data_IF_475711102190
#
_entry.id   IF_475711102190
#
_cell.length_a   1.000
_cell.length_b   1.000
_cell.length_c   1.000
_cell.angle_alpha   90.00
_cell.angle_beta   90.00
_cell.angle_gamma   90.00
#
_symmetry.space_group_name_H-M   'P 1'
#
loop_
_entity.id
_entity.type
_entity.pdbx_description
1 polymer ?
#
# COMPACT_ATOMS: atom_id res chain seq x y z
N UNK A 1 3.12 -19.58 22.35
CA UNK A 1 1.74 -18.35 21.50
C UNK A 1 1.18 -17.65 22.33
N UNK A 2 1.53 -16.36 21.73
CA UNK A 2 0.62 -15.26 22.13
C UNK A 2 -0.99 -15.24 22.62
N UNK A 3 -1.50 -14.87 23.51
CA UNK A 3 -3.04 -14.96 23.38
C UNK A 3 -3.42 -14.04 22.57
N UNK A 4 -4.75 -13.99 21.95
CA UNK A 4 -5.33 -13.05 20.88
C UNK A 4 -5.35 -11.09 21.71
N UNK A 5 -5.12 -10.84 22.97
CA UNK A 5 -5.18 -9.72 23.81
C UNK A 5 -3.67 -9.98 23.97
N UNK A 6 -2.60 -10.48 23.81
CA UNK A 6 -1.19 -10.01 23.74
C UNK A 6 -1.10 -9.59 22.11
N UNK A 7 -1.75 -10.19 21.13
CA UNK A 7 -1.35 -10.08 19.73
C UNK A 7 -2.25 -8.28 19.45
N UNK A 8 -3.75 -8.64 20.19
CA UNK A 8 -4.15 -6.93 20.15
C UNK A 8 -3.37 -5.54 20.56
N UNK A 9 -2.49 -6.20 21.51
CA UNK A 9 -1.95 -5.14 22.66
C UNK A 9 -0.88 -4.52 21.45
N UNK A 10 -0.23 -5.86 21.08
CA UNK A 10 1.24 -5.69 20.20
C UNK A 10 1.09 -4.81 18.62
N UNK A 11 -0.20 -5.65 18.23
CA UNK A 11 -0.48 -4.30 16.88
C UNK A 11 -1.16 -2.99 17.41
N UNK A 12 -1.77 -2.79 18.26
CA UNK A 12 -2.11 -1.72 18.49
C UNK A 12 -1.12 -0.47 19.23
N UNK A 13 0.25 -1.19 19.50
CA UNK A 13 1.22 -0.20 19.50
C UNK A 13 1.83 0.65 18.10
N UNK A 14 1.63 -0.29 16.94
CA UNK A 14 2.31 -0.45 15.70
C UNK A 14 1.20 1.64 15.50
N UNK A 15 0.36 1.61 15.59
CA UNK A 15 -0.55 2.59 15.20
C UNK A 15 0.29 3.60 16.14
N UNK A 16 1.24 3.74 17.43
CA UNK A 16 1.41 4.97 18.23
C UNK A 16 2.10 5.88 17.28
N UNK A 17 2.22 6.91 17.10
CA UNK A 17 2.39 8.28 17.15
C UNK A 17 3.35 8.98 18.32
N UNK A 18 4.02 9.98 17.98
CA UNK A 18 5.03 11.03 18.90
C UNK A 18 4.85 12.53 18.33
N UNK A 19 5.41 13.68 18.58
CA UNK A 19 4.99 14.68 18.59
C UNK A 19 6.67 14.68 18.40
N UNK A 20 7.20 15.60 17.42
CA UNK A 20 8.98 15.92 17.19
C UNK A 20 8.54 17.15 16.67
N UNK A 21 9.50 18.08 16.46
CA UNK A 21 10.27 19.09 15.99
C UNK A 21 10.41 18.73 14.26
N UNK A 22 9.47 19.99 13.23
CA UNK A 22 9.78 19.84 12.21
C UNK A 22 11.04 19.26 11.30
N UNK A 23 12.49 19.74 11.59
CA UNK A 23 13.57 19.96 11.97
C UNK A 23 13.88 17.77 11.96
N UNK A 24 13.30 17.63 13.26
CA UNK A 24 13.73 16.28 14.08
C UNK A 24 12.98 15.01 12.54
N UNK A 25 11.62 15.59 12.01
CA UNK A 25 11.04 14.81 11.17
C UNK A 25 11.56 14.94 9.73
N UNK A 26 11.89 16.23 9.36
CA UNK A 26 12.82 16.26 8.42
C UNK A 26 14.03 15.02 8.06
N UNK A 27 15.09 15.06 9.49
CA UNK A 27 16.05 14.41 9.67
C UNK A 27 15.67 12.89 9.52
N UNK A 28 14.41 12.02 10.31
CA UNK A 28 13.91 11.05 9.83
C UNK A 28 13.51 10.90 8.31
N UNK A 29 13.26 11.23 7.87
CA UNK A 29 13.03 11.67 6.28
C UNK A 29 11.40 11.69 6.18
N UNK A 30 11.04 12.62 6.93
CA UNK A 30 9.39 12.82 6.85
C UNK A 30 9.42 14.11 5.55
N UNK A 31 8.45 14.37 4.69
CA UNK A 31 8.34 15.33 4.05
C UNK A 31 7.45 16.08 4.59
N UNK A 32 7.86 17.59 5.15
CA UNK A 32 6.99 18.72 5.75
C UNK A 32 5.48 19.31 4.18
N UNK A 33 4.99 19.25 5.00
CA UNK A 33 3.80 20.69 3.68
C UNK A 33 4.79 21.33 3.90
N UNK A 34 5.53 22.21 2.67
CA UNK A 34 5.88 23.15 2.69
C UNK A 34 5.28 24.42 1.92
N UNK A 35 4.12 23.59 0.89
CA UNK A 35 3.12 24.82 0.22
C UNK A 35 1.64 23.96 -0.23
N UNK A 36 1.17 23.29 0.66
CA UNK A 36 -0.32 22.76 0.21
C UNK A 36 -0.42 21.25 -0.35
N UNK A 37 1.37 20.64 -0.86
CA UNK A 37 1.40 19.40 -1.09
C UNK A 37 1.49 18.35 0.12
N UNK A 38 1.18 17.15 0.01
CA UNK A 38 0.89 16.07 0.81
C UNK A 38 2.18 15.77 1.35
N UNK A 39 1.93 16.11 2.80
CA UNK A 39 2.83 16.32 3.95
C UNK A 39 2.46 16.70 5.14
N UNK A 40 3.53 16.46 6.60
CA UNK A 40 2.87 16.64 7.74
C UNK A 40 2.90 17.87 7.99
N UNK A 41 1.88 18.36 8.86
CA UNK A 41 1.50 19.81 8.84
C UNK A 41 2.15 19.93 10.37
N UNK A 42 2.58 20.82 11.12
CA UNK A 42 2.73 21.62 12.12
C UNK A 42 1.33 21.70 13.01
N UNK A 43 0.98 21.06 14.18
CA UNK A 43 0.45 21.48 14.92
C UNK A 43 0.14 23.14 15.68
N UNK A 44 -0.34 23.33 16.34
CA UNK A 44 -1.03 24.71 16.81
C UNK A 44 0.48 25.73 17.78
N UNK A 45 1.33 23.81 18.14
CA UNK A 45 2.55 24.49 19.05
C UNK A 45 4.20 23.94 18.19
N UNK A 46 3.50 23.73 16.86
CA UNK A 46 4.77 23.96 15.94
C UNK A 46 5.31 22.82 15.78
N UNK A 47 4.80 21.44 16.26
CA UNK A 47 5.19 20.47 16.29
C UNK A 47 4.31 19.53 15.24
N UNK A 48 4.55 18.48 14.31
CA UNK A 48 4.43 17.10 13.87
C UNK A 48 4.15 15.70 14.63
N UNK A 49 3.14 15.19 14.29
CA UNK A 49 3.27 14.03 14.33
C UNK A 49 3.19 12.88 13.37
N UNK A 50 4.81 11.96 13.81
CA UNK A 50 5.17 10.91 13.46
C UNK A 50 4.90 9.45 13.61
N UNK A 51 4.82 8.51 12.78
CA UNK A 51 4.72 7.11 14.19
C UNK A 51 5.77 6.92 14.80
N UNK A 52 5.53 6.45 15.99
CA UNK A 52 6.91 5.73 16.54
C UNK A 52 7.82 4.35 15.85
N UNK A 53 6.80 3.88 15.13
CA UNK A 53 7.80 2.51 14.26
C UNK A 53 7.63 2.68 13.19
N UNK A 54 8.57 2.12 12.14
CA UNK A 54 8.47 2.01 10.62
C UNK A 54 8.23 0.81 9.82
N UNK A 55 8.25 -0.18 10.96
CA UNK A 55 8.08 -1.49 10.02
C UNK A 55 7.63 -2.51 11.58
N UNK A 56 6.78 -3.23 11.58
CA UNK A 56 6.65 -4.25 12.12
C UNK A 56 6.45 -5.77 11.92
N UNK A 57 7.05 -6.84 12.33
CA UNK A 57 7.24 -7.92 11.83
C UNK A 57 6.41 -9.24 12.65
N UNK A 58 5.25 -9.74 12.32
CA UNK A 58 4.59 -10.70 12.64
C UNK A 58 4.71 -11.40 12.05
N UNK A 59 5.09 -12.85 13.34
CA UNK A 59 5.36 -14.34 13.38
C UNK A 59 3.69 -14.90 13.19
N UNK A 60 3.24 -15.13 12.32
CA UNK A 60 1.63 -15.72 12.74
C UNK A 60 1.98 -17.75 11.86
N UNK A 61 1.54 -18.71 12.59
CA UNK A 61 1.77 -19.23 12.08
C UNK A 61 0.59 -20.06 10.87
N UNK A 62 1.17 -20.05 9.78
CA UNK A 62 0.44 -20.46 8.74
C UNK A 62 1.16 -21.73 7.82
N UNK A 63 0.93 -22.25 7.00
CA UNK A 63 1.80 -23.05 6.03
C UNK A 63 2.82 -22.82 5.13
N UNK A 64 1.76 -21.35 4.15
CA UNK A 64 2.43 -20.53 3.64
C UNK A 64 4.09 -20.10 3.57
N UNK A 65 3.64 -19.55 5.05
CA UNK A 65 4.92 -18.61 5.93
C UNK A 65 5.66 -19.53 6.83
N UNK A 66 5.91 -20.88 6.93
CA UNK A 66 6.17 -22.02 7.32
C UNK A 66 7.27 -22.48 6.36
N UNK A 67 6.78 -22.28 5.10
CA UNK A 67 7.93 -22.28 3.83
C UNK A 67 9.09 -21.35 3.53
N UNK A 68 8.11 -20.09 4.16
CA UNK A 68 9.66 -18.86 4.55
C UNK A 68 8.83 -17.89 3.25
N UNK A 69 7.69 -17.98 3.00
CA UNK A 69 7.14 -16.85 2.57
C UNK A 69 6.47 -15.63 3.32
N UNK A 70 7.76 -14.35 3.33
CA UNK A 70 7.54 -13.43 3.60
C UNK A 70 6.35 -12.22 2.80
N UNK A 71 5.31 -11.81 3.49
CA UNK A 71 4.69 -10.82 2.99
C UNK A 71 4.82 -9.58 3.75
N UNK A 72 5.24 -8.75 2.88
CA UNK A 72 5.51 -7.10 2.73
C UNK A 72 3.82 -6.21 2.92
N UNK A 73 3.26 -6.07 4.05
CA UNK A 73 2.76 -4.67 3.56
C UNK A 73 2.88 -3.70 3.32
N UNK A 74 2.18 -2.80 2.73
CA UNK A 74 3.14 -1.16 2.48
C UNK A 74 1.56 -0.08 2.87
N UNK A 75 2.09 0.97 3.73
CA UNK A 75 1.20 2.06 3.21
C UNK A 75 0.58 2.37 2.15
N UNK A 76 -0.33 2.40 1.57
CA UNK A 76 -1.14 3.14 0.39
C UNK A 76 -0.12 4.22 0.05
N UNK A 77 0.29 4.91 -1.18
CA UNK A 77 1.59 5.24 -1.65
C UNK A 77 1.00 6.60 -1.39
N UNK A 78 -0.81 7.04 -1.42
CA UNK A 78 -1.19 8.10 -1.38
C UNK A 78 -1.69 8.58 0.33
N UNK A 79 -1.08 7.69 0.97
CA UNK A 79 -1.53 7.61 2.80
C UNK A 79 -0.94 9.06 3.01
N UNK A 80 -1.58 10.19 3.64
CA UNK A 80 -1.02 11.44 4.35
C UNK A 80 -0.67 10.73 5.32
N UNK A 81 1.19 11.44 5.48
CA UNK A 81 2.57 10.83 6.48
C UNK A 81 2.62 9.35 6.09
N UNK A 82 2.78 9.26 5.01
CA UNK A 82 2.91 7.25 4.31
C UNK A 82 4.51 8.24 3.97
N UNK A 83 5.62 7.19 4.29
CA UNK A 83 6.94 7.18 3.62
C UNK A 83 7.21 6.49 2.14
N UNK A 84 6.84 7.24 0.76
CA UNK A 84 6.42 6.45 0.05
C UNK A 84 7.70 5.55 -0.16
N UNK A 85 8.79 6.67 -0.52
CA UNK A 85 10.31 6.35 -0.93
C UNK A 85 10.35 5.33 0.04
N UNK A 86 10.29 4.36 1.60
CA UNK A 86 10.19 3.07 1.96
C UNK A 86 10.03 2.18 1.62
N UNK A 87 8.98 2.07 1.29
CA UNK A 87 7.88 1.60 0.44
C UNK A 87 8.52 1.22 -0.48
N UNK A 88 8.73 2.14 -1.96
CA UNK A 88 9.31 2.05 -3.15
C UNK A 88 11.25 1.37 -2.89
N UNK A 89 11.69 1.76 -1.77
CA UNK A 89 13.00 1.13 -1.87
C UNK A 89 12.73 -0.43 -1.35
N UNK A 90 11.81 -0.60 -1.08
CA UNK A 90 11.48 -2.62 -0.92
C UNK A 90 11.35 -3.51 -1.89
N UNK A 91 10.52 -2.56 -3.02
CA UNK A 91 10.34 -3.22 -4.55
C UNK A 91 11.13 -3.86 -5.01
N UNK A 92 12.62 -3.69 -5.21
CA UNK A 92 13.65 -4.10 -5.93
C UNK A 92 14.43 -5.28 -5.09
N UNK A 93 14.08 -5.82 -3.89
CA UNK A 93 14.13 -6.59 -2.90
C UNK A 93 13.09 -7.45 -2.87
N UNK A 94 11.53 -7.16 -3.36
CA UNK A 94 11.02 -8.43 -3.31
C UNK A 94 11.18 -9.60 -4.26
N UNK A 95 10.85 -10.49 -4.22
CA UNK A 95 10.49 -11.62 -5.27
C UNK A 95 9.65 -11.50 -6.54
N UNK A 96 8.52 -11.33 -5.70
CA UNK A 96 6.91 -10.88 -6.38
C UNK A 96 6.62 -9.47 -5.96
N UNK A 97 5.42 -9.15 -6.94
CA UNK A 97 4.94 -7.87 -6.61
C UNK A 97 3.58 -8.13 -6.79
N UNK A 98 2.23 -8.03 -5.82
CA UNK A 98 0.71 -7.61 -5.85
C UNK A 98 0.33 -6.32 -5.82
N UNK A 99 0.16 -5.60 -6.93
CA UNK A 99 -0.45 -4.32 -7.38
C UNK A 99 -1.82 -4.28 -6.96
N UNK A 100 -2.02 -3.77 -6.20
CA UNK A 100 -3.97 -3.88 -5.62
C UNK A 100 -4.33 -2.55 -6.18
N UNK A 101 -5.38 -2.97 -6.64
CA UNK A 101 -6.64 -1.88 -7.11
C UNK A 101 -7.85 -2.04 -6.92
N UNK A 102 -8.71 -0.68 -7.16
CA UNK A 102 -9.83 -0.46 -6.46
C UNK A 102 -10.74 -0.81 -7.48
N UNK A 103 -11.70 -1.53 -7.55
CA UNK A 103 -12.23 -1.98 -9.50
C UNK A 103 -13.52 -0.53 -8.99
N UNK A 104 -13.77 -0.02 -8.24
CA UNK A 104 -13.91 1.19 -7.55
C UNK A 104 -13.87 2.90 -8.73
N UNK A 105 -12.57 2.26 -8.72
CA UNK A 105 -11.62 3.66 -9.12
C UNK A 105 -10.95 3.52 -10.47
N UNK A 106 -10.37 2.28 -10.75
CA UNK A 106 -9.97 1.62 -11.50
C UNK A 106 -8.77 2.16 -11.51
N UNK A 107 -7.73 2.23 -12.94
CA UNK A 107 -6.49 2.55 -12.67
C UNK A 107 -6.30 4.17 -12.74
N UNK A 108 -5.70 4.62 -11.80
CA UNK A 108 -5.31 6.19 -11.44
C UNK A 108 -4.18 6.95 -12.09
N UNK A 109 -4.17 7.66 -12.30
CA UNK A 109 -2.79 8.72 -12.61
C UNK A 109 -1.79 8.19 -11.84
N UNK A 110 -2.19 8.06 -10.28
CA UNK A 110 -1.09 7.96 -9.71
C UNK A 110 -0.55 6.56 -9.81
N UNK A 111 -1.64 5.69 -9.70
CA UNK A 111 -1.25 4.47 -10.13
C UNK A 111 -0.12 3.98 -11.16
N UNK A 112 -0.63 4.55 -12.26
CA UNK A 112 0.09 4.56 -13.37
C UNK A 112 1.68 5.22 -12.85
N UNK A 113 2.01 5.87 -12.92
CA UNK A 113 3.33 6.47 -12.75
C UNK A 113 3.91 5.76 -11.46
N UNK A 114 3.02 4.97 -10.17
CA UNK A 114 4.07 4.24 -9.39
C UNK A 114 4.06 2.67 -10.27
N UNK A 115 3.31 2.65 -11.18
CA UNK A 115 3.47 1.24 -11.96
C UNK A 115 4.45 1.42 -13.36
N UNK A 116 5.07 2.09 -13.98
CA UNK A 116 5.89 2.15 -14.62
C UNK A 116 7.78 2.87 -13.83
N UNK A 117 7.12 3.54 -13.08
CA UNK A 117 8.25 3.91 -12.46
C UNK A 117 9.03 2.99 -11.56
N UNK A 118 7.93 2.26 -10.39
CA UNK A 118 8.46 1.79 -9.90
C UNK A 118 8.19 -0.14 -10.24
N UNK A 119 7.48 -0.28 -10.80
CA UNK A 119 7.22 -1.68 -10.87
C UNK A 119 7.36 -2.34 -11.88
N UNK A 120 7.30 -1.35 -12.94
CA UNK A 120 7.60 -2.26 -14.39
C UNK A 120 8.78 -1.89 -15.02
N UNK A 121 9.42 -0.96 -14.03
CA UNK A 121 11.16 -0.52 -14.50
C UNK A 121 12.17 -1.50 -14.04
N UNK A 122 13.26 -1.34 -15.34
CA UNK A 122 14.35 -2.35 -15.62
C UNK A 122 15.07 -3.47 -14.28
N UNK A 123 14.89 -2.91 -12.88
CA UNK A 123 15.04 -3.74 -12.04
C UNK A 123 13.95 -4.66 -11.23
N UNK A 124 13.02 -4.76 -11.79
CA UNK A 124 11.79 -5.41 -11.50
C UNK A 124 11.26 -6.26 -12.55
N UNK A 125 11.74 -6.14 -13.31
CA UNK A 125 10.95 -6.62 -15.04
C UNK A 125 10.90 -8.56 -15.29
N UNK A 126 11.95 -8.31 -14.60
CA UNK A 126 12.04 -10.02 -14.37
C UNK A 126 11.48 -10.76 -12.95
N UNK A 127 10.72 -9.79 -12.44
CA UNK A 127 10.34 -10.59 -11.22
C UNK A 127 8.34 -11.30 -11.31
N UNK A 128 8.23 -11.45 -10.66
CA UNK A 128 6.40 -12.01 -10.63
C UNK A 128 5.80 -10.42 -10.15
N UNK A 129 4.98 -9.99 -11.33
CA UNK A 129 3.94 -8.90 -11.21
C UNK A 129 2.60 -9.27 -11.39
N UNK A 130 2.20 -9.37 -10.58
CA UNK A 130 0.14 -9.64 -10.64
C UNK A 130 -0.32 -8.17 -9.97
N UNK A 131 -1.28 -7.81 -11.06
CA UNK A 131 -2.36 -6.86 -10.61
C UNK A 131 -3.25 -7.64 -10.22
N UNK A 132 -4.15 -7.13 -9.05
CA UNK A 132 -5.00 -7.52 -8.07
C UNK A 132 -6.66 -6.31 -8.41
N UNK A 133 -7.53 -6.86 -8.97
CA UNK A 133 -8.27 -6.13 -8.86
C UNK A 133 -9.19 -6.31 -7.72
N UNK A 134 -9.37 -5.69 -6.41
CA UNK A 134 -9.93 -5.61 -5.32
C UNK A 134 -11.59 -4.61 -4.99
N UNK A 135 -12.00 -5.39 -4.00
CA UNK A 135 -13.57 -4.57 -3.80
C UNK A 135 -14.70 -4.74 -4.94
N UNK A 136 -14.19 -5.81 -5.53
CA UNK A 136 -15.45 -6.29 -6.57
C UNK A 136 -16.52 -6.68 -6.34
N UNK A 137 -16.85 -6.58 -4.55
CA UNK A 137 -18.17 -6.84 -4.09
C UNK A 137 -18.81 -5.72 -4.19
N UNK A 138 -18.10 -4.29 -4.04
CA UNK A 138 -19.17 -3.42 -4.48
C UNK A 138 -19.78 -3.37 -5.90
N UNK A 139 -19.95 -3.98 -6.64
CA UNK A 139 -20.54 -4.32 -7.91
C UNK A 139 -21.82 -4.69 -7.80
N UNK A 140 -21.77 -5.59 -6.89
CA UNK A 140 -23.33 -6.08 -6.25
C UNK A 140 -24.14 -4.95 -5.86
N UNK A 141 -24.96 -4.31 -6.42
CA UNK A 141 -25.75 -2.85 -6.07
C UNK A 141 -26.94 -3.91 -5.90
N UNK A 142 -27.70 -5.09 -5.89
CA UNK A 142 -28.88 -5.80 -6.16
C UNK A 142 -29.90 -5.24 -7.35
N UNK A 143 -29.27 -4.54 -8.19
CA UNK A 143 -29.91 -3.81 -9.65
C UNK A 143 -29.67 -4.66 -10.58
N UNK A 144 -28.27 -5.35 -10.76
CA UNK A 144 -27.88 -5.67 -11.72
C UNK A 144 -27.62 -7.07 -11.74
N UNK A 145 -28.20 -8.33 -12.80
CA UNK A 145 -28.23 -9.48 -12.74
C UNK A 145 -26.24 -10.24 -13.14
N UNK A 146 -26.47 -11.26 -12.10
CA UNK A 146 -24.82 -11.80 -11.98
C UNK A 146 -23.71 -12.18 -13.56
N UNK A 147 -24.64 -12.07 -14.45
CA UNK A 147 -24.18 -11.81 -16.26
C UNK A 147 -23.50 -10.98 -16.11
N UNK A 148 -23.87 -9.90 -15.75
CA UNK A 148 -23.94 -8.71 -15.85
C UNK A 148 -22.84 -7.93 -15.68
N UNK A 149 -23.03 -8.39 -13.95
CA UNK A 149 -21.76 -8.21 -12.98
C UNK A 149 -20.21 -8.95 -13.16
N UNK A 150 -20.40 -10.18 -13.84
CA UNK A 150 -19.42 -10.99 -14.38
C UNK A 150 -18.94 -10.26 -15.86
N UNK A 151 -19.60 -9.71 -16.85
CA UNK A 151 -18.96 -8.86 -18.13
C UNK A 151 -18.77 -7.80 -17.54
N UNK A 152 -18.62 -7.09 -16.33
CA UNK A 152 -17.83 -5.66 -16.10
C UNK A 152 -17.25 -6.11 -15.02
N UNK A 153 -16.78 -7.10 -14.11
CA UNK A 153 -15.57 -7.79 -13.60
C UNK A 153 -14.71 -8.43 -15.19
N UNK A 154 -15.10 -8.65 -16.21
CA UNK A 154 -14.55 -9.47 -17.21
C UNK A 154 -13.25 -7.87 -18.27
N UNK A 155 -14.42 -6.90 -18.23
CA UNK A 155 -14.27 -5.72 -19.05
C UNK A 155 -13.06 -5.17 -18.03
N UNK A 156 -13.59 -4.85 -16.93
CA UNK A 156 -12.56 -3.99 -15.74
C UNK A 156 -11.08 -4.85 -16.31
N UNK A 157 -10.69 -6.26 -15.63
CA UNK A 157 -9.92 -6.75 -15.52
C UNK A 157 -8.94 -6.35 -17.05
N UNK A 158 -10.04 -6.43 -18.40
CA UNK A 158 -9.29 -6.22 -19.55
C UNK A 158 -8.52 -5.30 -19.98
N UNK A 159 -9.69 -3.98 -18.79
CA UNK A 159 -8.98 -2.45 -19.34
C UNK A 159 -7.69 -2.03 -18.44
N UNK A 160 -7.81 -3.28 -17.04
CA UNK A 160 -6.77 -2.71 -16.24
C UNK A 160 -5.42 -3.27 -16.74
N UNK A 161 -5.45 -4.96 -17.47
CA UNK A 161 -4.13 -5.20 -18.60
C UNK A 161 -3.95 -4.47 -19.88
N UNK A 162 -4.30 -4.01 -20.52
CA UNK A 162 -4.56 -2.78 -21.36
C UNK A 162 -3.53 -1.47 -20.86
N UNK A 163 -4.21 -0.78 -19.94
CA UNK A 163 -3.39 -0.14 -19.22
C UNK A 163 -1.99 -0.53 -18.78
N UNK A 164 -2.03 -1.11 -18.00
CA UNK A 164 -0.86 -1.65 -17.54
C UNK A 164 0.46 -2.23 -18.42
N UNK A 165 -0.29 -2.43 -19.64
CA UNK A 165 0.60 -3.33 -20.51
C UNK A 165 0.44 -4.48 -19.90
N UNK A 166 0.24 -5.55 -19.64
CA UNK A 166 -0.16 -6.77 -19.06
C UNK A 166 -0.55 -7.48 -20.20
N UNK A 167 0.60 -9.10 -19.97
CA UNK A 167 0.30 -10.19 -21.13
C UNK A 167 -0.84 -10.85 -20.81
#
# INVERSE_FOLDING_TARGET
TASAEAMHAALSRVGEQKRVSPELAEDLGFSLDAQGKEGLKPDAEGLVEIPCWRHAVINFPHPLLEQGLVILDTPGLNAIGAEPELTLSQLPNAHAILFILAADTGVTQSDLAVWRDHVNGARTRQKGRIAVLNKIDGLWDGIRSEAEIEAEISRQVKSTADTLELD
#
